data_IF_051568553578
#
_entry.id   IF_051568553578
#
_cell.length_a   1.000
_cell.length_b   1.000
_cell.length_c   1.000
_cell.angle_alpha   90.00
_cell.angle_beta   90.00
_cell.angle_gamma   90.00
#
_symmetry.space_group_name_H-M   'P 1'
#
loop_
_entity.id
_entity.type
_entity.pdbx_description
1 polymer ?
#
# COMPACT_ATOMS: atom_id res chain seq x y z
N UNK A 1 -11.26 -3.66 45.56
CA UNK A 1 -10.59 -3.10 44.17
C UNK A 1 -9.62 -4.37 43.81
N UNK A 2 -9.94 -6.04 44.11
CA UNK A 2 -9.02 -6.89 42.99
C UNK A 2 -9.77 -7.56 42.20
N UNK A 3 -11.23 -7.78 42.04
CA UNK A 3 -11.90 -7.98 40.94
C UNK A 3 -11.74 -6.67 39.73
N UNK A 4 -11.67 -5.78 39.50
CA UNK A 4 -11.17 -4.76 38.48
C UNK A 4 -9.98 -5.10 37.58
N UNK A 5 -9.11 -5.89 38.45
CA UNK A 5 -7.52 -5.83 38.18
C UNK A 5 -7.92 -6.94 36.96
N UNK A 6 -8.27 -7.88 37.36
CA UNK A 6 -8.22 -9.59 36.39
C UNK A 6 -9.45 -9.26 35.39
N UNK A 7 -10.50 -8.61 35.60
CA UNK A 7 -10.76 -8.47 34.18
C UNK A 7 -10.45 -7.36 33.23
N UNK A 8 -9.26 -5.98 33.54
CA UNK A 8 -8.78 -5.81 32.59
C UNK A 8 -7.31 -6.41 32.11
N UNK A 9 -6.48 -7.58 33.01
CA UNK A 9 -5.40 -8.45 32.54
C UNK A 9 -6.20 -9.59 31.62
N UNK A 10 -7.32 -9.92 32.02
CA UNK A 10 -8.05 -10.95 30.77
C UNK A 10 -8.72 -9.89 29.26
N UNK A 11 -8.82 -8.95 29.43
CA UNK A 11 -9.49 -8.27 27.99
C UNK A 11 -7.90 -7.96 27.50
N UNK A 12 -7.17 -7.49 28.37
CA UNK A 12 -5.26 -7.15 27.56
C UNK A 12 -4.66 -7.96 26.97
N UNK A 13 -5.08 -9.49 27.38
CA UNK A 13 -4.42 -10.73 26.76
C UNK A 13 -5.50 -11.21 25.57
N UNK A 14 -7.02 -10.66 25.46
CA UNK A 14 -7.53 -11.56 24.65
C UNK A 14 -7.64 -10.26 23.26
N UNK A 15 -7.60 -9.05 23.78
CA UNK A 15 -6.90 -8.12 22.32
C UNK A 15 -5.60 -8.52 21.72
N UNK A 16 -4.67 -9.20 22.72
CA UNK A 16 -3.38 -8.97 22.02
C UNK A 16 -3.01 -10.37 21.05
N UNK A 17 -4.14 -11.40 21.40
CA UNK A 17 -4.64 -12.80 20.92
C UNK A 17 -5.14 -12.56 19.17
N UNK A 18 -6.07 -11.51 19.40
CA UNK A 18 -6.81 -11.50 18.11
C UNK A 18 -6.07 -10.29 17.52
N UNK A 19 -4.87 -9.10 17.95
CA UNK A 19 -4.12 -8.63 16.86
C UNK A 19 -3.14 -9.68 16.36
N UNK A 20 -2.30 -10.28 16.84
CA UNK A 20 -1.88 -11.15 16.73
C UNK A 20 -2.62 -12.53 15.52
N UNK A 21 -3.77 -12.48 15.19
CA UNK A 21 -3.96 -13.37 14.48
C UNK A 21 -4.21 -12.82 13.71
N UNK A 22 -4.69 -11.04 13.40
CA UNK A 22 -4.94 -10.62 12.48
C UNK A 22 -3.81 -10.41 11.65
N UNK A 23 -2.73 -9.93 12.34
CA UNK A 23 -1.92 -10.03 11.95
C UNK A 23 -0.93 -10.72 10.77
N UNK A 24 -1.23 -12.50 11.55
CA UNK A 24 -0.86 -13.18 11.08
C UNK A 24 -1.67 -13.84 9.59
N UNK A 25 -3.16 -13.80 9.44
CA UNK A 25 -3.73 -13.50 8.29
C UNK A 25 -3.24 -13.06 7.70
N UNK A 26 -3.11 -11.46 7.92
CA UNK A 26 -2.33 -10.49 6.61
C UNK A 26 -1.06 -10.56 6.06
N UNK A 27 0.29 -11.24 6.73
CA UNK A 27 0.89 -11.97 6.59
C UNK A 27 0.60 -13.19 5.26
N UNK A 28 -0.16 -13.97 5.19
CA UNK A 28 -0.65 -14.96 5.08
C UNK A 28 -1.25 -14.63 3.73
N UNK A 29 -2.10 -13.33 2.97
CA UNK A 29 -2.61 -12.96 2.43
C UNK A 29 -1.47 -11.90 1.61
N UNK A 30 -0.72 -11.69 2.52
CA UNK A 30 0.28 -11.04 1.70
C UNK A 30 1.68 -11.63 1.01
N UNK A 31 2.08 -13.27 1.21
CA UNK A 31 2.60 -13.70 0.53
C UNK A 31 1.70 -14.36 -0.37
N UNK A 32 0.70 -14.77 -0.54
CA UNK A 32 -0.18 -15.32 -1.64
C UNK A 32 -0.56 -14.14 -2.59
N UNK A 33 -0.86 -12.54 -2.17
CA UNK A 33 -0.51 -12.05 -3.05
C UNK A 33 0.40 -11.82 -4.06
N UNK A 34 1.49 -11.40 -3.29
CA UNK A 34 3.18 -11.44 -3.97
C UNK A 34 3.32 -12.58 -4.60
N UNK A 35 3.54 -13.30 -4.43
CA UNK A 35 3.74 -14.57 -5.30
C UNK A 35 2.45 -15.10 -6.78
N UNK A 36 1.88 -14.49 -6.78
CA UNK A 36 0.85 -14.24 -7.94
C UNK A 36 1.45 -13.36 -9.04
N UNK A 37 2.47 -11.78 -8.55
CA UNK A 37 2.96 -11.29 -9.62
C UNK A 37 4.61 -11.43 -9.63
N UNK A 38 4.84 -11.58 -10.91
CA UNK A 38 5.54 -12.31 -11.48
C UNK A 38 6.91 -11.31 -11.32
N UNK A 39 7.28 -10.04 -11.37
CA UNK A 39 8.30 -9.07 -11.37
C UNK A 39 7.79 -7.91 -10.36
N UNK A 40 8.59 -7.43 -9.29
CA UNK A 40 8.14 -6.12 -8.69
C UNK A 40 9.26 -4.99 -8.62
N UNK A 41 8.82 -4.16 -8.85
CA UNK A 41 10.15 -3.04 -9.07
C UNK A 41 9.74 -1.80 -8.56
N UNK A 42 10.79 -1.41 -7.45
CA UNK A 42 10.92 -0.44 -6.84
C UNK A 42 11.98 0.69 -7.19
N UNK A 43 10.86 1.74 -7.31
CA UNK A 43 11.47 3.19 -7.87
C UNK A 43 11.53 4.05 -6.72
N UNK A 44 13.09 4.31 -6.42
CA UNK A 44 13.73 4.99 -5.36
C UNK A 44 14.32 6.37 -5.70
N UNK A 45 14.29 7.08 -4.99
CA UNK A 45 15.22 8.63 -4.83
C UNK A 45 15.25 8.92 -3.48
N UNK A 46 16.78 9.89 -4.16
CA UNK A 46 17.49 10.48 -2.64
C UNK A 46 16.50 11.38 -2.35
N UNK A 47 15.90 12.30 -2.64
CA UNK A 47 15.46 13.35 -2.95
C UNK A 47 13.91 13.70 -3.19
N UNK A 48 12.90 14.72 -2.72
CA UNK A 48 12.33 14.97 -3.47
C UNK A 48 12.31 15.66 -4.42
N UNK A 49 11.26 15.88 -5.32
CA UNK A 49 10.88 16.81 -6.32
C UNK A 49 11.76 16.17 -7.55
N UNK A 50 12.68 14.91 -7.44
CA UNK A 50 13.93 14.45 -8.69
C UNK A 50 12.98 13.89 -9.82
N UNK A 51 11.41 13.85 -9.65
CA UNK A 51 10.52 13.35 -10.57
C UNK A 51 10.60 11.63 -10.58
N UNK A 52 10.60 10.85 -9.73
CA UNK A 52 10.38 9.85 -9.20
C UNK A 52 9.08 9.42 -9.87
N UNK A 53 8.03 9.54 -9.07
CA UNK A 53 6.40 9.51 -9.20
C UNK A 53 6.33 9.56 -10.50
N UNK A 54 7.01 10.49 -11.63
CA UNK A 54 6.57 10.78 -13.18
C UNK A 54 7.06 9.58 -13.58
N UNK A 55 8.61 9.27 -13.23
CA UNK A 55 9.20 7.94 -13.72
C UNK A 55 8.54 6.49 -13.46
N UNK A 56 7.80 6.48 -12.26
CA UNK A 56 7.27 5.03 -11.95
C UNK A 56 5.97 4.94 -12.97
N UNK A 57 5.26 6.72 -12.92
CA UNK A 57 3.56 6.69 -13.70
C UNK A 57 4.23 5.99 -14.91
N UNK A 58 5.08 6.36 -16.00
CA UNK A 58 5.04 6.38 -16.88
C UNK A 58 5.61 4.96 -17.50
N UNK A 59 6.75 4.54 -16.40
CA UNK A 59 7.18 3.41 -16.38
C UNK A 59 5.66 2.05 -16.61
N UNK A 60 4.86 2.00 -15.80
CA UNK A 60 3.62 1.41 -16.03
C UNK A 60 2.99 1.71 -17.00
N UNK A 61 2.51 2.85 -17.25
CA UNK A 61 1.82 3.24 -18.81
C UNK A 61 2.53 2.73 -20.06
N UNK A 62 3.91 2.90 -19.95
CA UNK A 62 4.57 2.12 -20.74
C UNK A 62 4.34 0.71 -21.12
N UNK A 63 4.49 0.24 -19.48
CA UNK A 63 4.29 -1.50 -19.90
C UNK A 63 3.31 -2.08 -19.96
N UNK A 64 1.87 -1.16 -19.88
CA UNK A 64 0.57 -1.34 -19.98
C UNK A 64 -0.02 -1.46 -21.35
N UNK A 65 1.11 -0.08 -22.31
CA UNK A 65 0.58 -0.48 -23.69
C UNK A 65 0.87 -1.44 -24.12
N UNK A 66 2.40 -1.64 -24.23
CA UNK A 66 2.66 -2.90 -24.32
C UNK A 66 2.10 -4.39 -24.18
N UNK A 67 1.03 -4.43 -23.74
CA UNK A 67 -0.21 -5.32 -23.37
C UNK A 67 -0.22 -6.29 -21.78
N UNK A 68 1.17 -5.48 -21.18
CA UNK A 68 1.42 -6.23 -19.75
C UNK A 68 0.58 -6.07 -18.51
N UNK A 69 -0.17 -6.85 -17.86
CA UNK A 69 -0.89 -6.15 -16.59
C UNK A 69 0.00 -6.07 -15.79
N UNK A 70 -0.62 -4.73 -15.61
CA UNK A 70 0.61 -3.96 -14.30
C UNK A 70 -0.38 -3.52 -13.15
N UNK A 71 0.44 -3.63 -12.00
CA UNK A 71 -0.13 -2.66 -10.71
C UNK A 71 0.16 -1.45 -10.53
N UNK A 72 0.35 -0.18 -10.20
CA UNK A 72 0.70 0.66 -9.04
C UNK A 72 0.75 0.86 -8.51
N UNK A 73 1.59 1.29 -7.04
CA UNK A 73 1.16 1.34 -5.95
C UNK A 73 2.41 2.40 -5.49
N UNK A 74 1.35 3.55 -5.05
CA UNK A 74 1.81 5.02 -4.44
C UNK A 74 2.22 4.64 -3.00
N UNK A 75 3.59 4.41 -2.30
CA UNK A 75 3.49 4.47 -0.70
C UNK A 75 3.73 5.60 -0.38
N UNK A 76 4.25 7.03 -1.17
CA UNK A 76 4.12 7.95 -0.74
C UNK A 76 3.24 8.96 -0.14
N UNK A 77 2.78 9.59 0.85
CA UNK A 77 1.64 10.39 1.68
C UNK A 77 1.90 11.85 1.05
N UNK A 78 3.09 12.45 1.13
CA UNK A 78 3.57 13.49 1.26
C UNK A 78 3.80 14.13 -0.45
N UNK A 79 3.14 14.01 -1.65
CA UNK A 79 3.02 14.42 -2.75
C UNK A 79 2.26 14.24 -3.63
N UNK A 80 2.14 15.48 -4.62
CA UNK A 80 1.65 15.29 -6.07
C UNK A 80 1.65 14.03 -6.51
N UNK A 81 0.13 12.73 -6.17
CA UNK A 81 0.73 11.75 -5.87
C UNK A 81 0.25 11.04 -7.59
N UNK A 82 0.56 9.20 -7.79
CA UNK A 82 -0.06 8.79 -8.69
C UNK A 82 -1.13 8.86 -8.68
N UNK A 83 -2.25 8.84 -8.07
CA UNK A 83 -3.43 9.77 -7.96
C UNK A 83 -4.00 10.50 -9.15
N UNK A 84 -3.02 11.72 -8.63
CA UNK A 84 -3.49 12.81 -9.55
C UNK A 84 -2.44 12.94 -10.98
N UNK A 85 -1.98 12.35 -10.91
CA UNK A 85 -1.22 11.82 -12.50
C UNK A 85 -1.87 11.06 -13.26
N UNK A 86 -2.60 10.29 -12.93
CA UNK A 86 -3.91 9.15 -13.17
C UNK A 86 -4.88 9.44 -13.44
N UNK A 87 -5.80 10.71 -12.60
CA UNK A 87 -6.71 11.51 -12.83
C UNK A 87 -7.82 10.58 -11.96
N UNK A 88 -7.09 10.51 -10.80
CA UNK A 88 -8.15 9.63 -9.60
C UNK A 88 -7.72 10.45 -8.18
N UNK A 89 -7.25 11.39 -7.84
CA UNK A 89 -6.92 12.46 -6.79
C UNK A 89 -8.71 12.70 -6.73
N UNK A 90 -8.81 12.45 -4.84
CA UNK A 90 -9.43 12.79 -4.34
C UNK A 90 -10.84 11.56 -4.34
N UNK A 91 -10.52 10.52 -5.10
CA UNK A 91 -11.67 8.77 -5.36
C UNK A 91 -11.60 8.29 -4.59
N UNK A 92 -11.91 7.45 -3.67
CA UNK A 92 -11.80 6.51 -2.69
C UNK A 92 -11.54 5.04 -3.18
N UNK A 93 -11.09 4.25 -2.68
CA UNK A 93 -10.89 2.97 -3.24
C UNK A 93 -12.19 2.39 -2.49
N UNK A 94 -13.06 1.12 -3.21
CA UNK A 94 -14.00 0.42 -2.83
C UNK A 94 -13.47 -0.85 -2.09
N UNK A 95 -14.55 -1.75 -0.96
CA UNK A 95 -14.06 -2.85 -0.54
C UNK A 95 -15.33 -3.73 -0.88
N UNK A 96 -14.37 -5.19 -1.40
CA UNK A 96 -15.11 -6.36 -1.56
C UNK A 96 -15.59 -7.05 -0.59
N UNK A 97 -16.08 -8.05 -0.40
CA UNK A 97 -16.13 -9.39 1.02
C UNK A 97 -14.40 -9.96 0.39
N UNK A 98 -13.46 -9.74 -0.68
CA UNK A 98 -12.54 -10.23 -1.26
C UNK A 98 -10.95 -9.30 -0.67
N UNK A 99 -11.10 -8.31 -0.94
CA UNK A 99 -10.48 -7.12 -0.38
C UNK A 99 -10.45 -5.91 -0.73
N UNK A 100 -9.55 -4.70 -1.32
CA UNK A 100 -10.21 -3.91 -1.62
C UNK A 100 -9.42 -4.07 -3.32
N UNK A 101 -10.68 -3.13 -3.86
CA UNK A 101 -10.80 -2.74 -5.13
C UNK A 101 -9.73 -1.78 -5.67
N UNK A 102 -8.60 -1.92 -6.49
CA UNK A 102 -7.44 -1.15 -6.62
C UNK A 102 -8.76 -0.07 -8.03
N UNK A 103 -8.14 0.89 -8.40
CA UNK A 103 -8.42 2.19 -9.05
C UNK A 103 -8.44 1.75 -10.88
N UNK A 104 -9.03 1.20 -11.23
CA UNK A 104 -8.69 0.73 -13.02
C UNK A 104 -8.48 2.26 -13.87
N UNK A 105 -7.22 2.60 -14.54
CA UNK A 105 -6.13 3.44 -14.99
C UNK A 105 -6.94 2.70 -16.55
N UNK A 106 -6.37 1.74 -16.98
CA UNK A 106 -6.70 1.06 -17.96
C UNK A 106 -6.80 -0.23 -18.54
N UNK A 107 -7.30 -0.85 -19.46
CA UNK A 107 -7.73 -2.07 -19.22
C UNK A 107 -6.66 -3.17 -18.88
N UNK A 108 -5.13 -3.00 -18.75
CA UNK A 108 -3.71 -3.81 -18.47
C UNK A 108 -3.40 -2.90 -17.12
N UNK A 109 -3.87 -1.74 -16.92
CA UNK A 109 -3.20 -0.44 -15.25
C UNK A 109 -4.06 -0.95 -13.92
N UNK A 110 -3.67 -1.44 -13.22
CA UNK A 110 -4.68 -0.65 -12.01
C UNK A 110 -3.63 0.02 -10.94
N UNK A 111 -4.39 0.78 -10.22
CA UNK A 111 -3.49 1.78 -9.25
C UNK A 111 -4.07 2.09 -7.76
N UNK A 112 -3.06 2.10 -6.93
CA UNK A 112 -3.40 2.44 -5.92
C UNK A 112 -2.91 3.65 -4.69
N UNK A 113 -3.10 4.34 -4.11
CA UNK A 113 -1.92 5.59 -3.87
C UNK A 113 -2.54 5.46 -2.20
N UNK A 114 -1.68 5.62 -1.27
CA UNK A 114 -1.60 6.34 0.01
C UNK A 114 -3.03 7.71 -0.09
N UNK A 115 -2.44 8.33 -0.91
CA UNK A 115 -3.41 9.56 -1.01
C UNK A 115 -4.90 9.09 -1.08
N UNK A 116 -5.24 8.06 -1.74
CA UNK A 116 -6.91 7.36 -1.01
C UNK A 116 -7.54 7.06 0.10
N UNK A 117 -6.53 7.05 1.16
CA UNK A 117 -6.77 6.56 2.57
C UNK A 117 -6.87 8.21 3.09
N UNK A 118 -6.97 9.57 2.78
CA UNK A 118 -7.16 10.65 3.50
C UNK A 118 -9.01 10.83 2.89
N UNK A 119 -9.33 11.02 4.49
CA UNK A 119 -10.74 11.34 4.26
C UNK A 119 -11.52 12.52 3.81
N UNK A 120 -10.72 13.85 4.32
CA UNK A 120 -10.60 15.17 4.01
C UNK A 120 -9.26 15.81 4.31
N UNK A 121 -8.88 16.74 3.43
CA UNK A 121 -7.82 18.19 3.35
C UNK A 121 -7.85 18.80 4.56
N UNK A 122 -8.59 18.38 5.63
CA UNK A 122 -8.60 19.60 6.49
C UNK A 122 -8.01 19.79 7.63
N UNK A 123 -7.11 18.27 8.03
CA UNK A 123 -6.59 17.81 9.39
C UNK A 123 -5.25 17.13 8.55
N UNK A 124 -4.23 17.73 8.57
CA UNK A 124 -2.58 17.26 8.58
C UNK A 124 -2.54 15.83 10.01
N UNK A 125 -2.72 14.50 9.33
CA UNK A 125 -2.62 13.32 9.69
C UNK A 125 -1.54 13.63 10.06
N UNK A 126 -0.80 13.59 11.34
CA UNK A 126 0.60 12.61 11.27
C UNK A 126 0.60 11.52 11.12
N UNK A 127 0.86 10.63 9.75
CA UNK A 127 1.12 9.35 9.79
C UNK A 127 2.79 8.83 10.15
N UNK A 128 2.41 8.25 11.60
CA UNK A 128 4.08 8.10 12.17
C UNK A 128 4.32 6.59 10.86
N UNK A 129 5.74 6.41 11.07
CA UNK A 129 6.18 4.91 10.34
C UNK A 129 5.49 3.63 10.72
N UNK A 130 5.19 3.07 12.06
CA UNK A 130 4.59 2.05 12.06
C UNK A 130 3.20 2.19 11.58
N UNK A 131 2.38 3.31 11.15
CA UNK A 131 1.23 3.11 10.62
C UNK A 131 0.83 3.01 8.96
N UNK A 132 1.71 3.86 8.71
CA UNK A 132 2.04 3.65 7.17
C UNK A 132 2.66 2.27 6.93
N UNK A 133 3.15 1.49 7.78
CA UNK A 133 4.18 0.21 7.11
C UNK A 133 2.58 -0.81 7.67
N UNK A 134 2.04 -0.38 8.22
CA UNK A 134 0.85 -1.26 8.43
C UNK A 134 -0.02 -0.95 7.16
N UNK A 135 -0.40 0.44 6.37
CA UNK A 135 -1.37 0.49 5.24
C UNK A 135 -0.51 0.08 4.14
N UNK A 136 0.85 -0.11 4.16
CA UNK A 136 1.50 -0.64 3.31
C UNK A 136 1.15 -2.29 2.59
N UNK A 137 1.44 -2.40 3.83
CA UNK A 137 1.29 -4.34 4.11
C UNK A 137 -0.30 -4.67 3.91
N UNK A 138 -0.94 -3.56 4.23
CA UNK A 138 -2.78 -4.14 3.90
C UNK A 138 -2.79 -3.81 1.96
N UNK A 139 -2.42 -2.76 1.70
CA UNK A 139 -2.11 -2.85 0.76
C UNK A 139 -1.42 -3.87 -0.43
N UNK A 140 -0.48 -4.46 -0.09
CA UNK A 140 0.39 -5.33 -0.56
C UNK A 140 -0.50 -6.57 -0.20
N UNK A 141 -0.90 -7.25 0.50
CA UNK A 141 -1.80 -7.87 1.18
C UNK A 141 -3.51 -8.16 0.77
N UNK A 142 -3.84 -7.46 0.89
CA UNK A 142 -5.88 -7.28 0.55
C UNK A 142 -6.47 -6.50 -0.51
N UNK A 143 -5.27 -5.77 -1.22
CA UNK A 143 -5.59 -5.16 -2.61
C UNK A 143 -6.28 -6.62 -3.53
N UNK A 144 -7.18 -6.15 -4.24
CA UNK A 144 -7.47 -7.47 -5.52
C UNK A 144 -6.08 -7.30 -6.36
N UNK A 145 -5.22 -7.63 -6.52
CA UNK A 145 -4.18 -7.30 -7.49
C UNK A 145 -4.55 -8.09 -8.85
N UNK A 146 -4.96 -9.32 -8.49
CA UNK A 146 -4.96 -10.66 -9.39
C UNK A 146 -3.23 -11.12 -9.63
N UNK A 147 -3.15 -11.70 -11.05
CA UNK A 147 -2.19 -11.74 -11.80
C UNK A 147 -1.72 -10.38 -12.73
N UNK A 148 -0.41 -10.14 -11.97
CA UNK A 148 0.22 -9.50 -13.07
C UNK A 148 1.42 -9.80 -12.97
N UNK A 149 1.97 -9.41 -14.32
CA UNK A 149 3.60 -9.41 -14.81
C UNK A 149 4.37 -8.35 -14.15
N UNK A 150 3.82 -7.31 -13.35
CA UNK A 150 5.05 -5.95 -13.03
C UNK A 150 3.74 -5.74 -11.94
N UNK A 151 4.62 -5.15 -11.16
CA UNK A 151 4.04 -4.36 -9.73
C UNK A 151 5.34 -3.02 -9.66
N UNK A 152 4.64 -1.86 -9.69
CA UNK A 152 5.49 -0.84 -9.62
C UNK A 152 5.33 -0.27 -8.48
N UNK A 153 6.33 -0.25 -7.51
CA UNK A 153 5.84 0.54 -6.25
C UNK A 153 6.82 1.77 -6.42
N UNK A 154 6.07 2.99 -6.37
CA UNK A 154 6.51 4.52 -6.15
C UNK A 154 7.01 4.14 -4.12
N UNK A 155 8.24 4.71 -4.55
CA UNK A 155 8.74 5.03 -2.83
C UNK A 155 8.22 6.10 -2.13
N UNK A 156 8.35 6.53 -0.99
CA UNK A 156 8.63 7.81 -0.39
C UNK A 156 10.19 8.30 -0.97
N UNK A 157 11.07 9.54 -0.79
CA UNK A 157 11.45 10.09 -1.19
C UNK A 157 12.98 9.99 0.06
N UNK A 158 14.03 10.26 -0.64
CA UNK A 158 15.38 9.21 0.51
C UNK A 158 15.68 8.18 1.00
N UNK A 159 16.71 8.49 1.97
CA UNK A 159 16.88 6.74 2.02
C UNK A 159 16.89 6.18 3.82
N UNK A 160 15.46 6.76 4.20
CA UNK A 160 15.37 6.15 5.73
C UNK A 160 14.63 4.71 5.60
N UNK A 161 14.21 4.53 6.76
CA UNK A 161 14.05 3.36 6.76
C UNK A 161 12.37 2.88 6.27
N UNK A 162 12.21 3.63 5.48
CA UNK A 162 10.47 3.25 4.92
C UNK A 162 10.64 2.70 3.10
N UNK A 163 11.92 3.05 2.87
CA UNK A 163 11.96 2.31 1.15
C UNK A 163 12.61 0.88 1.54
N UNK A 164 13.66 0.80 2.94
CA UNK A 164 13.84 -0.56 3.24
C UNK A 164 12.92 -1.51 3.91
N UNK A 165 12.26 -0.85 4.78
CA UNK A 165 11.12 -1.40 5.52
C UNK A 165 9.88 -1.83 3.72
N UNK A 166 9.69 -1.41 2.73
CA UNK A 166 9.28 -1.77 1.60
C UNK A 166 9.75 -3.24 0.71
N UNK A 167 10.86 -3.16 0.71
CA UNK A 167 11.87 -4.10 0.34
C UNK A 167 11.62 -5.55 1.15
N UNK A 168 11.39 -5.05 2.31
CA UNK A 168 11.31 -6.20 3.59
C UNK A 168 9.79 -6.88 3.28
N UNK A 169 8.91 -6.39 2.75
CA UNK A 169 7.14 -6.74 2.65
C UNK A 169 7.29 -7.03 1.02
N UNK A 170 7.96 -7.15 -0.07
CA UNK A 170 8.22 -8.09 -1.17
C UNK A 170 9.03 -8.67 -1.27
N UNK A 171 8.31 -10.12 -1.30
CA UNK A 171 9.32 -10.94 -1.42
C UNK A 171 10.10 -11.23 -3.02
#
# INVERSE_FOLDING_TARGET
MTENTNENIQNSDQARKEKMAASKKLDEKLKRNMSQIKHKILVLSNKGGVGKSLVAVNLACSLSEKGFKIGILDADLHGPSVAKMLGFEGKRLQGSPEGIIPMSVSLNLVAVSMASLIETSDAPLIWRGPLKMMALKQFLGEVEWGNLDYLIVDSPPGTGDEPLSICQLIP
#
